data_IF_329882467768
#
_entry.id   IF_329882467768
#
_cell.length_a   1.000
_cell.length_b   1.000
_cell.length_c   1.000
_cell.angle_alpha   90.00
_cell.angle_beta   90.00
_cell.angle_gamma   90.00
#
_symmetry.space_group_name_H-M   'P 1'
#
loop_
_entity.id
_entity.type
_entity.pdbx_description
1 polymer ?
#
# COMPACT_ATOMS: atom_id res chain seq x y z
N UNK A 1 32.93 -9.54 20.36
CA UNK A 1 31.97 -8.55 19.88
C UNK A 1 31.18 -9.65 19.98
N UNK A 2 30.33 -10.57 21.04
CA UNK A 2 29.05 -11.31 21.01
C UNK A 2 27.89 -10.72 20.16
N UNK A 3 27.48 -11.21 18.83
CA UNK A 3 26.48 -10.28 18.03
C UNK A 3 25.38 -11.56 18.67
N UNK A 4 24.85 -11.10 19.31
CA UNK A 4 23.28 -11.48 20.26
C UNK A 4 22.15 -11.51 19.48
N UNK A 5 22.05 -12.93 18.28
CA UNK A 5 21.12 -12.68 17.18
C UNK A 5 19.88 -12.75 18.34
N UNK A 6 19.14 -12.21 18.28
CA UNK A 6 17.52 -12.27 18.62
C UNK A 6 16.93 -13.21 17.44
N UNK A 7 16.71 -14.75 17.98
CA UNK A 7 16.01 -15.47 17.22
C UNK A 7 14.97 -15.36 16.69
N UNK A 8 14.26 -14.44 17.56
CA UNK A 8 12.48 -14.19 17.36
C UNK A 8 12.58 -13.53 16.28
N UNK A 9 13.07 -11.98 16.14
CA UNK A 9 13.66 -11.24 15.22
C UNK A 9 13.58 -11.66 13.88
N UNK A 10 14.75 -12.48 13.92
CA UNK A 10 15.25 -13.25 12.91
C UNK A 10 14.44 -13.93 11.80
N UNK A 11 13.34 -15.01 12.82
CA UNK A 11 12.63 -15.60 12.31
C UNK A 11 11.44 -14.66 11.50
N UNK A 12 10.35 -13.75 11.91
CA UNK A 12 9.77 -12.75 11.92
C UNK A 12 10.20 -12.00 10.31
N UNK A 13 11.15 -11.88 10.58
CA UNK A 13 12.37 -11.00 9.53
C UNK A 13 12.10 -12.02 8.38
N UNK A 14 12.66 -12.73 8.30
CA UNK A 14 12.36 -14.00 7.69
C UNK A 14 10.96 -14.95 6.94
N UNK A 15 9.88 -13.98 7.82
CA UNK A 15 8.66 -14.62 7.59
C UNK A 15 7.93 -13.50 6.61
N UNK A 16 8.47 -12.28 6.75
CA UNK A 16 8.38 -11.05 5.91
C UNK A 16 8.60 -11.31 4.50
N UNK A 17 10.41 -12.07 4.65
CA UNK A 17 11.05 -12.00 2.88
C UNK A 17 10.36 -13.10 2.51
N UNK A 18 10.13 -14.11 3.10
CA UNK A 18 8.89 -15.42 2.39
C UNK A 18 7.69 -14.80 1.57
N UNK A 19 6.95 -13.97 2.86
CA UNK A 19 5.76 -13.31 2.29
C UNK A 19 5.26 -12.54 1.36
N UNK A 20 6.50 -11.41 0.40
CA UNK A 20 6.71 -10.99 0.19
C UNK A 20 7.12 -11.78 -1.21
N UNK A 21 7.37 -12.92 -1.48
CA UNK A 21 7.89 -13.76 -2.53
C UNK A 21 9.27 -13.58 -3.78
N UNK A 22 8.76 -14.41 -4.45
CA UNK A 22 10.09 -14.20 -5.37
C UNK A 22 9.87 -14.60 -6.76
N UNK A 23 9.87 -13.73 -7.71
CA UNK A 23 9.62 -14.33 -9.34
C UNK A 23 10.24 -15.50 -9.73
N UNK A 24 11.56 -16.04 -9.14
CA UNK A 24 11.87 -17.20 -9.33
C UNK A 24 11.54 -18.80 -8.47
N UNK A 25 10.61 -18.39 -7.73
CA UNK A 25 9.68 -19.56 -6.72
C UNK A 25 8.32 -19.23 -6.63
N UNK A 26 7.50 -19.83 -7.36
CA UNK A 26 6.25 -20.29 -7.31
C UNK A 26 5.68 -20.20 -5.69
N UNK A 27 5.58 -19.51 -4.91
CA UNK A 27 5.62 -19.14 -3.44
C UNK A 27 3.21 -19.48 -3.03
N UNK A 28 3.38 -20.66 -3.07
CA UNK A 28 1.90 -21.17 -2.45
C UNK A 28 1.25 -19.44 -2.16
N UNK A 29 0.17 -18.89 -3.09
CA UNK A 29 -0.54 -17.80 -2.35
C UNK A 29 -1.54 -17.59 -1.27
N UNK A 30 -1.75 -18.91 -0.74
CA UNK A 30 -1.82 -19.14 0.50
C UNK A 30 -0.96 -19.46 1.75
N UNK A 31 0.13 -19.88 1.18
CA UNK A 31 1.17 -19.72 2.45
C UNK A 31 1.63 -18.49 3.17
N UNK A 32 1.20 -17.64 2.91
CA UNK A 32 1.30 -16.17 3.34
C UNK A 32 0.17 -15.97 4.71
N UNK A 33 -0.86 -16.31 4.01
CA UNK A 33 -2.10 -16.71 5.06
C UNK A 33 -1.57 -17.30 6.34
N UNK A 34 -1.43 -18.26 6.10
CA UNK A 34 -0.36 -19.55 6.72
C UNK A 34 0.63 -19.31 8.04
N UNK A 35 1.48 -18.33 7.39
CA UNK A 35 2.38 -17.83 8.14
C UNK A 35 1.88 -16.83 9.11
N UNK A 36 0.97 -15.97 8.68
CA UNK A 36 0.42 -14.91 9.52
C UNK A 36 -0.31 -15.13 10.53
N UNK A 37 -1.30 -16.30 10.21
CA UNK A 37 -1.91 -16.87 11.33
C UNK A 37 -1.40 -17.52 12.08
N UNK A 38 -0.01 -17.97 11.99
CA UNK A 38 1.33 -18.43 13.20
C UNK A 38 1.56 -17.41 13.81
N UNK A 39 2.41 -15.99 13.17
CA UNK A 39 1.89 -15.03 14.19
C UNK A 39 1.64 -14.66 14.72
N UNK A 40 0.31 -14.35 14.37
CA UNK A 40 -0.89 -13.96 15.31
C UNK A 40 -1.35 -14.81 16.61
N UNK A 41 -1.17 -16.09 16.28
CA UNK A 41 -1.56 -17.16 17.57
C UNK A 41 -0.20 -17.15 18.04
N UNK A 42 1.06 -17.23 18.12
CA UNK A 42 2.07 -17.16 18.82
C UNK A 42 2.57 -15.34 19.71
N UNK A 43 1.84 -14.52 18.93
CA UNK A 43 1.75 -12.92 19.47
C UNK A 43 1.33 -13.25 21.04
N UNK A 44 -0.34 -13.76 19.76
CA UNK A 44 -1.41 -13.79 21.32
C UNK A 44 -0.82 -14.96 22.84
N UNK A 45 -0.16 -15.87 22.30
CA UNK A 45 0.13 -16.85 23.85
C UNK A 45 1.69 -16.17 24.38
N UNK A 46 2.19 -15.56 23.65
CA UNK A 46 3.56 -14.39 24.41
C UNK A 46 2.90 -13.43 24.90
N UNK A 47 2.59 -12.55 24.36
CA UNK A 47 1.84 -11.19 25.30
C UNK A 47 0.77 -11.73 25.88
N UNK A 48 -0.03 -12.64 26.11
CA UNK A 48 -1.66 -12.60 26.81
C UNK A 48 -2.55 -12.19 25.92
N UNK A 49 -4.30 -12.01 26.31
CA UNK A 49 -4.68 -11.50 25.45
C UNK A 49 -5.13 -9.95 26.31
N UNK A 50 -4.65 -9.71 27.00
CA UNK A 50 -4.38 -8.10 27.24
C UNK A 50 -4.44 -7.35 26.51
N UNK A 51 -5.56 -5.82 25.91
CA UNK A 51 -5.50 -5.15 24.62
C UNK A 51 -3.73 -4.39 24.83
N UNK A 52 -3.10 -4.19 23.73
CA UNK A 52 -1.87 -2.76 23.55
C UNK A 52 -3.25 -1.82 23.21
N UNK A 53 -3.07 -0.77 23.97
CA UNK A 53 -4.23 0.48 23.70
C UNK A 53 -3.58 1.43 22.11
N UNK A 54 -2.41 1.31 21.80
CA UNK A 54 -2.27 1.55 20.45
C UNK A 54 -2.42 0.89 19.32
N UNK A 55 -1.99 -0.20 19.31
CA UNK A 55 -2.51 -1.55 18.84
C UNK A 55 -3.94 -1.53 18.30
N UNK A 56 -4.92 -1.75 19.80
CA UNK A 56 -5.79 -1.85 19.14
C UNK A 56 -6.79 -0.63 19.00
N UNK A 57 -6.12 0.57 18.65
CA UNK A 57 -6.96 1.44 18.44
C UNK A 57 -6.67 1.79 17.01
N UNK A 58 -5.29 1.50 16.44
CA UNK A 58 -5.43 1.67 15.35
C UNK A 58 -5.83 0.47 14.53
N UNK A 59 -5.87 -0.87 14.72
CA UNK A 59 -6.43 -1.63 14.36
C UNK A 59 -7.88 -1.62 14.05
N UNK A 60 -8.41 -1.56 14.89
CA UNK A 60 -9.86 -0.97 15.05
C UNK A 60 -9.91 0.03 13.85
N UNK A 61 -9.37 1.56 13.72
CA UNK A 61 -9.68 2.46 12.94
C UNK A 61 -9.28 2.14 11.57
N UNK A 62 -8.07 1.08 10.87
CA UNK A 62 -8.22 0.65 9.88
C UNK A 62 -9.59 -0.58 9.17
N UNK A 63 -9.87 -1.26 9.99
CA UNK A 63 -10.62 -2.14 9.60
C UNK A 63 -12.62 -2.40 9.51
N UNK A 64 -12.56 -0.53 10.04
CA UNK A 64 -13.99 -0.26 10.14
C UNK A 64 -14.49 -0.40 9.16
N UNK A 65 -13.64 0.58 7.68
CA UNK A 65 -14.23 0.32 6.31
C UNK A 65 -14.48 -0.79 5.26
N UNK A 66 -13.71 -1.72 6.13
CA UNK A 66 -14.01 -3.62 5.80
C UNK A 66 -15.26 -4.04 5.99
N UNK A 67 -15.20 -3.83 7.97
CA UNK A 67 -16.75 -4.28 7.77
C UNK A 67 -18.09 -3.31 7.37
N UNK A 68 -18.21 -2.24 6.84
CA UNK A 68 -18.85 -1.19 6.29
C UNK A 68 -19.13 -2.09 5.04
N UNK A 69 -18.08 -2.59 4.14
CA UNK A 69 -18.41 -3.35 2.56
C UNK A 69 -18.27 -4.43 3.02
N UNK A 70 -18.59 -5.30 4.25
CA UNK A 70 -18.99 -6.40 3.81
C UNK A 70 -20.55 -6.43 4.57
N UNK A 71 -20.73 -5.32 5.26
CA UNK A 71 -22.62 -5.51 5.68
C UNK A 71 -23.14 -4.88 4.22
N UNK A 72 -22.99 -3.87 3.76
CA UNK A 72 -23.06 -3.38 2.16
C UNK A 72 -23.31 -4.38 1.40
N UNK A 73 -22.12 -5.18 1.17
CA UNK A 73 -22.02 -6.07 -0.14
C UNK A 73 -23.27 -6.93 -0.58
N UNK A 74 -24.06 -7.77 0.28
CA UNK A 74 -25.03 -8.31 -0.01
C UNK A 74 -26.48 -7.39 -1.07
N UNK A 75 -26.48 -6.20 -0.83
CA UNK A 75 -27.47 -5.21 -1.25
C UNK A 75 -26.90 -5.17 -2.68
N UNK A 76 -25.70 -4.98 -2.90
CA UNK A 76 -24.66 -4.56 -4.34
C UNK A 76 -25.15 -5.54 -5.41
N UNK A 77 -24.52 -7.29 -5.00
CA UNK A 77 -25.13 -8.48 -5.12
C UNK A 77 -25.95 -8.32 -6.24
N UNK A 78 -27.20 -8.16 -5.07
CA UNK A 78 -28.43 -8.50 -5.48
C UNK A 78 -28.97 -7.11 -6.03
N UNK A 79 -29.03 -6.27 -6.22
CA UNK A 79 -29.50 -4.85 -6.92
C UNK A 79 -28.79 -4.92 -8.60
N UNK A 80 -27.30 -5.08 -8.17
CA UNK A 80 -26.85 -5.03 -9.49
C UNK A 80 -26.10 -6.73 -10.17
N UNK A 81 -26.42 -7.94 -10.11
CA UNK A 81 -26.22 -8.60 -10.86
C UNK A 81 -24.99 -8.79 -12.14
N UNK A 82 -23.95 -9.46 -11.95
CA UNK A 82 -23.14 -9.30 -13.40
C UNK A 82 -23.45 -10.69 -13.89
N UNK A 83 -23.76 -10.96 -15.08
CA UNK A 83 -23.95 -11.45 -15.97
C UNK A 83 -22.69 -12.97 -15.88
N UNK A 84 -22.65 -13.97 -15.99
CA UNK A 84 -21.80 -15.48 -15.72
C UNK A 84 -21.43 -15.50 -14.15
N UNK A 85 -22.06 -14.57 -13.36
CA UNK A 85 -21.13 -14.46 -11.61
C UNK A 85 -22.09 -14.91 -11.23
N UNK A 86 -22.04 -15.90 -10.24
CA UNK A 86 -23.02 -16.79 -9.44
C UNK A 86 -22.98 -15.59 -8.00
N UNK A 87 -23.75 -15.30 -7.15
CA UNK A 87 -24.15 -15.17 -5.84
C UNK A 87 -23.28 -16.16 -4.93
N UNK A 88 -23.16 -17.30 -4.96
CA UNK A 88 -22.32 -18.09 -4.13
C UNK A 88 -21.04 -17.86 -4.56
N UNK A 89 -21.09 -17.10 -5.81
CA UNK A 89 -18.82 -17.02 -6.28
C UNK A 89 -18.54 -15.47 -5.85
N UNK A 90 -19.51 -14.33 -5.79
CA UNK A 90 -19.62 -13.58 -4.85
C UNK A 90 -19.34 -13.60 -3.48
N UNK A 91 -20.08 -14.22 -3.02
CA UNK A 91 -19.88 -14.25 -1.31
C UNK A 91 -18.90 -14.94 -0.75
N UNK A 92 -18.42 -15.93 -1.60
CA UNK A 92 -17.01 -16.33 -1.68
C UNK A 92 -15.87 -15.23 -1.77
N UNK A 93 -15.58 -14.67 -2.65
CA UNK A 93 -15.10 -13.63 -2.95
C UNK A 93 -14.72 -12.50 -1.47
N UNK A 94 -15.86 -11.91 -1.10
CA UNK A 94 -16.21 -11.49 -0.83
C UNK A 94 -15.61 -11.91 1.28
N UNK A 95 -16.02 -12.26 1.57
CA UNK A 95 -15.43 -14.00 2.80
C UNK A 95 -14.04 -13.90 2.31
N UNK A 96 -13.17 -14.44 1.50
CA UNK A 96 -11.82 -14.16 0.58
C UNK A 96 -11.26 -13.17 1.21
N UNK A 97 -11.60 -11.76 0.62
CA UNK A 97 -10.90 -10.91 0.99
C UNK A 97 -11.15 -10.10 2.83
N UNK A 98 -11.78 -10.70 3.19
CA UNK A 98 -12.61 -9.91 4.48
C UNK A 98 -11.16 -10.61 5.52
N UNK A 99 -11.13 -12.21 4.94
CA UNK A 99 -10.09 -13.06 5.77
C UNK A 99 -9.11 -12.72 5.16
N UNK A 100 -8.24 -11.96 4.32
CA UNK A 100 -7.03 -11.33 3.99
C UNK A 100 -6.95 -10.29 4.53
N UNK A 101 -8.02 -9.33 4.39
CA UNK A 101 -7.92 -8.21 5.51
C UNK A 101 -7.81 -8.31 6.73
N UNK A 102 -8.18 -9.19 7.53
CA UNK A 102 -8.26 -9.70 8.96
C UNK A 102 -6.51 -10.30 9.40
N UNK A 103 -6.44 -11.02 8.33
CA UNK A 103 -4.70 -11.73 8.63
C UNK A 103 -3.65 -10.27 8.56
N UNK A 104 -3.91 -9.66 7.29
CA UNK A 104 -3.35 -8.29 7.20
C UNK A 104 -2.77 -7.33 8.49
N UNK A 105 -4.58 -6.97 8.83
CA UNK A 105 -4.23 -6.54 10.12
C UNK A 105 -3.96 -7.14 11.66
N UNK A 106 -4.35 -8.10 11.42
CA UNK A 106 -3.80 -9.45 12.38
C UNK A 106 -2.27 -9.29 12.52
N UNK A 107 -1.64 -9.56 11.60
CA UNK A 107 -0.14 -9.52 11.52
C UNK A 107 0.60 -8.46 11.74
N UNK A 108 0.17 -7.00 11.37
CA UNK A 108 0.79 -5.84 11.86
C UNK A 108 0.63 -5.83 13.23
N UNK A 109 -0.46 -6.42 13.43
CA UNK A 109 -0.86 -6.18 15.18
C UNK A 109 0.06 -6.82 15.91
N UNK A 110 -0.05 -8.33 15.63
CA UNK A 110 1.03 -9.17 15.83
C UNK A 110 2.34 -9.01 16.01
N UNK A 111 3.14 -7.85 15.04
CA UNK A 111 4.48 -7.66 14.58
C UNK A 111 4.67 -6.35 15.34
N UNK A 112 3.60 -5.13 15.89
CA UNK A 112 3.89 -4.23 16.85
C UNK A 112 3.89 -4.83 18.19
N UNK A 113 2.66 -5.80 18.46
CA UNK A 113 2.91 -6.37 20.33
C UNK A 113 4.05 -7.14 20.62
N UNK A 114 4.35 -7.80 19.76
CA UNK A 114 5.79 -8.24 19.60
C UNK A 114 7.45 -7.83 19.75
N UNK A 115 7.26 -6.78 18.93
CA UNK A 115 8.55 -5.80 18.76
C UNK A 115 8.64 -4.58 19.17
N UNK A 116 6.83 -3.81 19.54
CA UNK A 116 7.35 -2.32 19.48
C UNK A 116 7.25 -1.39 18.60
N UNK A 117 8.10 -0.28 18.86
CA UNK A 117 8.35 0.38 18.41
C UNK A 117 9.83 -0.48 16.74
N UNK A 118 10.41 -0.93 17.70
CA UNK A 118 11.52 -2.03 16.48
C UNK A 118 10.76 -2.53 15.18
N UNK A 119 9.27 -2.86 15.01
CA UNK A 119 8.30 -3.63 14.45
C UNK A 119 8.78 -2.89 12.91
N UNK A 120 8.62 -1.80 12.72
CA UNK A 120 9.40 -0.72 11.81
C UNK A 120 10.46 -1.69 10.80
N UNK A 121 11.70 -1.46 12.10
CA UNK A 121 12.78 -1.41 11.88
C UNK A 121 13.08 -3.22 11.39
N UNK A 122 12.16 -4.54 11.82
CA UNK A 122 12.11 -5.45 11.78
C UNK A 122 11.62 -6.01 9.67
N UNK A 123 10.06 -5.12 9.42
CA UNK A 123 9.43 -5.17 8.35
C UNK A 123 10.62 -4.87 7.50
N UNK A 124 11.14 -3.36 7.45
CA UNK A 124 11.71 -2.77 7.07
C UNK A 124 13.09 -3.77 6.45
N UNK A 125 13.83 -4.69 7.64
CA UNK A 125 14.96 -5.78 7.13
C UNK A 125 15.26 -6.69 6.40
N UNK A 126 13.22 -7.09 6.35
CA UNK A 126 12.88 -7.97 5.60
C UNK A 126 12.85 -7.77 4.30
N UNK A 127 12.05 -6.30 3.98
CA UNK A 127 12.14 -6.24 2.45
C UNK A 127 13.65 -5.44 2.00
N UNK A 128 14.71 -5.31 2.62
CA UNK A 128 16.10 -5.22 1.82
C UNK A 128 16.48 -6.44 1.81
N UNK A 129 16.60 -7.75 2.61
CA UNK A 129 16.63 -8.79 2.24
C UNK A 129 16.27 -9.48 1.10
N UNK A 130 14.53 -9.54 0.95
CA UNK A 130 14.11 -9.83 -0.10
C UNK A 130 14.55 -9.49 -1.26
N UNK A 131 15.05 -7.84 -1.38
CA UNK A 131 15.47 -6.83 -2.82
C UNK A 131 16.88 -7.62 -3.26
N UNK A 132 17.42 -7.33 -2.39
CA UNK A 132 18.63 -8.22 -2.08
C UNK A 132 19.09 -9.60 -3.11
N UNK A 133 17.93 -10.57 -1.82
CA UNK A 133 17.76 -11.81 -2.98
C UNK A 133 17.76 -11.75 -4.69
N UNK A 134 16.69 -10.98 -4.43
CA UNK A 134 15.80 -10.50 -5.77
C UNK A 134 16.93 -10.16 -6.94
N UNK A 135 18.01 -8.95 -6.49
CA UNK A 135 19.08 -8.48 -7.17
C UNK A 135 20.19 -9.36 -7.67
N UNK A 136 20.46 -10.18 -6.40
CA UNK A 136 21.69 -11.33 -6.87
C UNK A 136 20.91 -11.83 -7.56
N UNK A 137 19.82 -12.67 -7.70
CA UNK A 137 19.11 -13.56 -8.49
C UNK A 137 18.51 -12.92 -10.40
N UNK A 138 18.30 -11.91 -10.76
CA UNK A 138 18.30 -10.88 -11.26
C UNK A 138 19.92 -11.20 -12.45
N UNK A 139 20.97 -10.70 -11.39
CA UNK A 139 22.32 -10.96 -12.03
C UNK A 139 22.52 -12.16 -12.32
N UNK A 140 22.55 -13.53 -11.72
CA UNK A 140 22.70 -14.42 -12.00
C UNK A 140 22.13 -15.07 -13.58
N UNK A 141 20.83 -14.30 -13.67
CA UNK A 141 20.24 -14.71 -14.82
C UNK A 141 20.22 -14.52 -16.14
N UNK A 142 20.48 -12.77 -15.75
CA UNK A 142 20.58 -12.25 -17.06
C UNK A 142 22.33 -11.74 -16.60
N UNK A 143 23.03 -11.77 -16.04
CA UNK A 143 24.06 -11.16 -16.34
C UNK A 143 24.40 -10.02 -15.89
N UNK A 144 25.75 -9.77 -15.08
CA UNK A 144 25.98 -8.37 -14.24
C UNK A 144 25.88 -6.83 -15.93
N UNK A 145 26.30 -7.18 -16.91
CA UNK A 145 26.45 -6.40 -18.07
C UNK A 145 24.88 -5.88 -18.21
N UNK A 146 24.21 -6.48 -18.63
CA UNK A 146 22.67 -6.21 -18.64
C UNK A 146 22.15 -5.34 -16.85
N UNK A 147 22.79 -6.06 -16.10
CA UNK A 147 22.30 -5.09 -14.62
C UNK A 147 22.95 -3.75 -14.63
N UNK A 148 24.08 -3.59 -15.20
CA UNK A 148 25.07 -1.97 -15.30
C UNK A 148 23.99 -1.05 -16.19
N UNK A 149 23.92 -1.60 -17.17
CA UNK A 149 23.02 -0.96 -18.37
C UNK A 149 21.65 -0.98 -17.66
N UNK A 150 20.95 -1.33 -16.92
CA UNK A 150 19.14 -0.79 -16.64
C UNK A 150 20.08 -0.10 -15.55
N UNK A 151 20.78 -0.45 -14.73
CA UNK A 151 20.92 0.83 -13.60
C UNK A 151 21.53 2.36 -14.41
N UNK A 152 22.46 2.36 -15.65
CA UNK A 152 22.45 3.12 -15.90
C UNK A 152 21.37 4.26 -16.71
N UNK A 153 20.61 3.39 -17.37
CA UNK A 153 19.80 3.78 -18.02
C UNK A 153 17.96 3.22 -17.77
N UNK A 154 17.67 3.04 -16.97
CA UNK A 154 16.70 2.47 -16.30
C UNK A 154 15.34 2.82 -17.62
N UNK A 155 14.99 4.14 -18.13
CA UNK A 155 13.98 4.66 -18.93
C UNK A 155 14.44 3.71 -20.26
N UNK A 156 15.52 3.63 -20.56
CA UNK A 156 16.02 3.15 -21.91
C UNK A 156 15.62 1.68 -22.03
N UNK A 157 15.43 0.84 -20.63
CA UNK A 157 15.54 -0.82 -21.11
C UNK A 157 13.62 -0.90 -21.09
N UNK A 158 12.83 0.34 -20.39
CA UNK A 158 11.44 0.05 -20.41
C UNK A 158 10.66 0.84 -21.67
N UNK A 159 11.32 1.82 -22.27
CA UNK A 159 10.43 1.77 -23.27
C UNK A 159 10.62 1.39 -24.89
N UNK A 160 11.54 0.60 -24.63
CA UNK A 160 12.25 -0.05 -26.24
C UNK A 160 11.80 -1.49 -25.99
N UNK A 161 10.53 -1.89 -26.87
CA UNK A 161 10.24 -3.03 -27.52
C UNK A 161 9.44 -3.97 -26.21
N UNK A 162 8.62 -4.65 -26.69
CA UNK A 162 7.85 -5.48 -25.14
C UNK A 162 8.42 -6.82 -25.71
N UNK A 163 8.72 -7.56 -24.94
CA UNK A 163 9.24 -8.59 -24.76
C UNK A 163 9.18 -9.27 -23.27
N UNK A 164 7.44 -9.49 -23.00
CA UNK A 164 7.53 -10.02 -21.19
C UNK A 164 8.24 -11.66 -21.66
N UNK A 165 8.73 -11.59 -20.07
CA UNK A 165 10.19 -12.62 -19.25
C UNK A 165 11.70 -12.20 -19.74
N UNK A 166 11.89 -11.56 -20.80
CA UNK A 166 13.46 -11.23 -21.21
C UNK A 166 14.40 -10.39 -20.80
N UNK A 167 13.92 -9.69 -19.75
CA UNK A 167 14.28 -8.62 -19.26
C UNK A 167 14.66 -8.57 -17.71
N UNK A 168 15.76 -7.87 -17.34
CA UNK A 168 16.10 -7.62 -16.33
C UNK A 168 15.48 -6.65 -15.19
N UNK A 169 14.67 -5.69 -15.96
CA UNK A 169 14.02 -4.85 -15.32
C UNK A 169 12.77 -5.32 -14.97
N UNK A 170 11.93 -6.65 -15.78
CA UNK A 170 10.77 -7.22 -14.96
C UNK A 170 11.49 -7.94 -13.44
N UNK A 171 12.79 -8.38 -14.03
CA UNK A 171 13.46 -9.56 -12.71
C UNK A 171 13.49 -8.15 -11.47
N UNK A 172 13.84 -7.34 -11.49
CA UNK A 172 13.80 -6.13 -10.53
C UNK A 172 12.54 -5.65 -9.86
N UNK A 173 11.87 -5.72 -10.97
CA UNK A 173 10.71 -4.79 -10.91
C UNK A 173 9.61 -5.83 -9.68
N UNK A 174 10.28 -5.50 -8.32
CA UNK A 174 8.75 -6.73 -7.32
C UNK A 174 7.64 -5.82 -6.67
N UNK A 175 6.76 -6.10 -7.62
CA UNK A 175 5.71 -4.69 -7.30
C UNK A 175 5.43 -4.58 -6.09
N UNK A 176 5.12 -5.51 -5.45
CA UNK A 176 4.79 -5.03 -3.61
C UNK A 176 5.69 -4.65 -3.14
N UNK A 177 6.61 -5.20 -3.19
CA UNK A 177 8.21 -4.71 -1.85
C UNK A 177 8.47 -3.18 -2.78
N UNK A 178 8.79 -2.87 -3.90
CA UNK A 178 8.77 -1.44 -4.14
C UNK A 178 8.16 -0.42 -3.58
N UNK A 179 6.88 -0.58 -3.65
CA UNK A 179 5.54 0.09 -3.19
C UNK A 179 6.04 0.62 -1.50
N UNK A 180 6.10 -0.79 -1.02
CA UNK A 180 6.20 -0.74 0.82
C UNK A 180 7.57 0.03 1.01
N UNK A 181 8.97 -0.29 0.39
CA UNK A 181 10.09 0.77 0.72
C UNK A 181 9.67 1.93 0.62
N UNK A 182 8.75 2.58 -0.49
CA UNK A 182 8.75 3.96 -0.37
C UNK A 182 7.71 4.29 0.75
N UNK A 183 6.86 3.40 1.59
CA UNK A 183 6.34 3.55 2.74
C UNK A 183 7.18 3.91 3.64
N UNK A 184 8.02 3.18 3.92
CA UNK A 184 9.34 3.31 4.80
C UNK A 184 10.20 4.77 4.64
N UNK A 185 10.28 4.77 3.25
CA UNK A 185 11.32 6.07 2.48
C UNK A 185 10.80 7.23 3.45
N UNK A 186 9.32 7.77 2.89
CA UNK A 186 8.66 8.40 3.76
C UNK A 186 8.55 8.79 5.24
N UNK A 187 8.47 7.30 6.07
CA UNK A 187 8.17 7.11 7.46
C UNK A 187 9.82 7.30 8.27
N UNK A 188 10.82 6.86 7.13
CA UNK A 188 12.01 7.20 7.72
C UNK A 188 12.94 8.87 7.36
N UNK A 189 12.23 9.34 6.08
CA UNK A 189 12.28 11.13 5.90
C UNK A 189 11.76 11.55 7.02
N UNK A 190 10.52 11.27 7.56
CA UNK A 190 9.93 12.13 8.29
C UNK A 190 10.76 11.87 10.36
N UNK A 191 11.06 10.81 10.42
CA UNK A 191 12.25 10.46 11.47
C UNK A 191 13.22 11.29 11.33
N UNK A 192 14.16 11.27 10.38
CA UNK A 192 15.16 12.04 10.02
C UNK A 192 14.92 13.78 10.51
N UNK A 193 14.33 14.16 9.76
CA UNK A 193 13.76 15.21 9.97
C UNK A 193 13.24 15.88 11.83
N UNK A 194 12.21 15.03 12.22
CA UNK A 194 12.01 15.26 14.43
C UNK A 194 13.30 15.56 14.97
N UNK A 195 14.64 14.86 14.55
CA UNK A 195 16.00 13.76 15.24
C UNK A 195 16.70 14.79 15.23
N UNK A 196 16.27 15.85 14.51
CA UNK A 196 17.33 17.29 13.87
C UNK A 196 18.60 17.31 15.47
N UNK A 197 18.26 17.33 16.62
CA UNK A 197 19.14 17.47 17.48
C UNK A 197 19.80 16.19 17.98
N UNK A 198 19.49 15.29 17.48
CA UNK A 198 20.22 13.45 17.92
C UNK A 198 21.01 13.58 16.62
N UNK A 199 22.12 13.37 16.76
CA UNK A 199 23.27 13.46 15.50
C UNK A 199 23.23 11.66 15.07
N UNK A 200 23.34 10.87 15.94
CA UNK A 200 23.99 9.69 16.26
C UNK A 200 22.27 8.74 15.44
N UNK A 201 21.06 9.23 16.15
CA UNK A 201 20.01 8.74 15.42
C UNK A 201 19.96 9.33 14.23
N UNK A 202 20.15 10.63 13.88
CA UNK A 202 20.08 10.73 12.57
C UNK A 202 21.13 10.25 11.32
N UNK A 203 22.09 9.85 11.74
CA UNK A 203 22.46 9.04 10.86
C UNK A 203 22.38 7.72 10.30
N UNK A 204 21.62 7.14 11.35
CA UNK A 204 20.97 5.98 11.30
C UNK A 204 19.93 6.04 10.06
N UNK A 205 18.92 7.22 10.64
CA UNK A 205 17.77 7.33 9.47
C UNK A 205 18.51 7.47 8.22
N UNK A 206 19.32 8.24 8.07
CA UNK A 206 20.50 8.72 6.78
C UNK A 206 20.60 7.46 5.84
N UNK A 207 21.34 6.70 6.53
CA UNK A 207 21.67 5.46 6.50
C UNK A 207 20.33 4.27 5.49
N UNK A 208 19.41 4.44 6.24
CA UNK A 208 18.31 4.00 6.01
C UNK A 208 17.35 4.55 4.25
N UNK A 209 17.64 5.84 4.26
CA UNK A 209 17.21 6.41 3.35
C UNK A 209 17.67 6.33 1.99
N UNK A 210 18.77 6.44 2.29
CA UNK A 210 19.72 5.77 1.12
C UNK A 210 19.84 4.43 0.90
N UNK A 211 19.43 3.49 1.56
CA UNK A 211 19.43 2.03 0.98
C UNK A 211 18.23 1.83 0.51
N UNK A 212 16.65 2.88 1.07
CA UNK A 212 15.57 3.27 0.17
C UNK A 212 15.56 3.72 -1.00
N UNK A 213 16.25 4.52 -1.31
CA UNK A 213 16.64 4.89 -2.65
C UNK A 213 16.92 4.34 -3.75
N UNK A 214 18.13 3.80 -2.97
CA UNK A 214 19.05 2.70 -4.21
C UNK A 214 18.03 1.47 -4.12
N UNK A 215 16.87 0.93 -3.87
CA UNK A 215 16.20 0.31 -3.83
C UNK A 215 14.91 0.35 -4.42
N UNK A 216 14.23 1.87 -4.43
CA UNK A 216 13.45 2.77 -4.98
C UNK A 216 14.06 2.76 -6.46
N UNK A 217 14.86 3.16 -6.50
CA UNK A 217 15.20 3.06 -8.20
C UNK A 217 15.89 1.56 -8.29
N UNK A 218 15.98 0.76 -8.17
CA UNK A 218 16.67 -0.86 -8.49
C UNK A 218 14.72 -1.42 -9.08
N UNK A 219 13.60 -0.86 -8.32
CA UNK A 219 12.74 -1.20 -8.59
C UNK A 219 11.94 -0.53 -9.99
N UNK A 220 12.04 0.56 -9.41
CA UNK A 220 11.79 1.85 -11.09
C UNK A 220 10.31 1.89 -11.13
N UNK A 221 9.49 2.02 -9.97
CA UNK A 221 8.21 2.05 -10.10
C UNK A 221 7.38 3.77 -10.79
N UNK A 222 7.40 4.04 -11.99
CA UNK A 222 7.20 5.54 -12.07
C UNK A 222 6.31 5.93 -11.19
N UNK A 223 4.85 5.45 -10.81
CA UNK A 223 4.14 6.47 -9.99
C UNK A 223 4.78 6.28 -8.94
N UNK A 224 5.50 5.69 -8.00
CA UNK A 224 6.08 5.54 -7.34
C UNK A 224 6.51 7.08 -6.64
N UNK A 225 7.68 7.62 -7.88
CA UNK A 225 7.86 8.56 -7.88
C UNK A 225 7.18 10.13 -7.27
N UNK A 226 6.28 9.96 -8.55
CA UNK A 226 5.29 10.89 -8.54
C UNK A 226 4.91 11.08 -7.02
N UNK A 227 3.98 10.01 -6.24
CA UNK A 227 3.75 10.34 -4.85
C UNK A 227 4.93 10.62 -4.00
N UNK A 228 6.38 10.50 -4.10
CA UNK A 228 7.11 10.52 -3.25
C UNK A 228 7.60 12.43 -3.66
N UNK A 229 7.12 12.85 -4.88
CA UNK A 229 7.13 14.57 -5.06
C UNK A 229 6.11 14.86 -4.72
N UNK A 230 4.51 14.50 -4.70
CA UNK A 230 3.89 14.94 -3.92
C UNK A 230 3.37 15.17 -2.16
N UNK A 231 4.05 13.80 -2.21
CA UNK A 231 4.70 13.76 -0.60
C UNK A 231 5.58 14.61 0.09
N UNK A 232 6.25 14.96 -0.62
CA UNK A 232 7.40 16.64 -0.60
C UNK A 232 7.07 17.82 -0.36
N UNK A 233 5.89 17.83 -1.37
CA UNK A 233 5.17 19.36 -1.61
C UNK A 233 4.26 19.39 -0.53
N UNK A 234 3.58 18.47 0.09
CA UNK A 234 2.25 18.15 1.25
C UNK A 234 3.57 18.39 2.26
N UNK A 235 4.67 18.19 2.37
CA UNK A 235 5.56 17.78 3.83
C UNK A 235 6.08 19.74 4.34
N UNK A 236 6.32 19.98 3.11
CA UNK A 236 6.44 21.44 2.88
C UNK A 236 6.04 22.69 3.44
N UNK A 237 4.56 22.14 3.10
CA UNK A 237 3.41 23.03 3.63
C UNK A 237 3.20 22.59 5.35
N UNK A 238 3.00 21.44 5.66
CA UNK A 238 2.49 20.97 6.64
C UNK A 238 4.01 21.04 7.97
N UNK A 239 4.93 20.93 7.46
CA UNK A 239 6.23 20.88 8.66
C UNK A 239 6.17 21.80 9.77
N UNK A 240 5.64 23.57 9.07
CA UNK A 240 5.90 24.73 10.19
C UNK A 240 4.39 24.38 10.83
N UNK A 241 3.38 24.00 10.32
CA UNK A 241 2.17 23.67 11.56
C UNK A 241 2.24 22.64 12.10
N UNK A 242 2.30 23.51 13.76
CA UNK A 242 2.34 22.75 14.85
C UNK A 242 0.73 22.93 15.65
N UNK A 243 -0.53 23.27 15.19
CA UNK A 243 -1.80 23.40 15.70
C UNK A 243 -2.21 22.14 15.11
N UNK A 244 -3.06 21.28 16.00
CA UNK A 244 -4.08 19.91 14.76
C UNK A 244 -4.68 20.49 13.98
N UNK A 245 -5.77 21.79 14.54
CA UNK A 245 -6.67 22.61 14.02
C UNK A 245 -6.05 22.98 12.19
N UNK A 246 -4.92 23.52 12.02
CA UNK A 246 -4.35 23.92 11.29
C UNK A 246 -3.94 22.96 10.29
N UNK A 247 -2.86 21.96 10.91
CA UNK A 247 -3.28 20.35 9.94
C UNK A 247 -4.31 19.59 9.69
N UNK A 248 -5.49 19.86 10.20
CA UNK A 248 -7.04 19.04 10.08
C UNK A 248 -7.76 19.86 8.88
N UNK A 249 -7.26 21.46 8.58
CA UNK A 249 -7.86 22.19 7.65
C UNK A 249 -6.96 21.66 6.50
N UNK A 250 -6.10 21.63 6.58
CA UNK A 250 -5.25 21.24 5.27
C UNK A 250 -5.51 20.08 4.66
N UNK A 251 -5.39 19.08 5.99
CA UNK A 251 -6.57 17.57 5.55
C UNK A 251 -7.63 17.74 4.82
N UNK A 252 -8.81 18.40 5.03
CA UNK A 252 -10.06 18.94 4.71
C UNK A 252 -9.30 19.39 2.88
N UNK A 253 -8.78 20.08 2.90
CA UNK A 253 -8.75 20.61 1.25
C UNK A 253 -7.58 19.54 0.70
N UNK A 254 -6.86 18.62 1.21
CA UNK A 254 -6.29 17.48 0.55
C UNK A 254 -7.48 16.72 0.24
N UNK A 255 -8.74 16.16 1.09
CA UNK A 255 -9.37 15.32 0.99
C UNK A 255 -10.56 15.57 -0.53
N UNK A 256 -11.00 16.98 -0.18
CA UNK A 256 -11.67 17.41 -1.26
C UNK A 256 -10.97 17.14 -2.57
N UNK A 257 -9.84 18.09 -2.65
CA UNK A 257 -8.71 18.12 -4.05
C UNK A 257 -8.46 16.64 -4.42
N UNK A 258 -8.29 15.70 -3.34
CA UNK A 258 -8.32 14.13 -3.51
C UNK A 258 -9.49 13.78 -4.39
N UNK A 259 -11.05 13.76 -3.75
CA UNK A 259 -12.30 13.28 -4.04
C UNK A 259 -12.69 14.03 -5.02
N UNK A 260 -12.48 14.95 -5.60
CA UNK A 260 -12.56 15.73 -6.71
C UNK A 260 -11.68 15.19 -7.78
N UNK A 261 -10.25 15.78 -8.15
CA UNK A 261 -9.77 14.18 -8.83
C UNK A 261 -9.81 12.69 -9.18
N UNK A 262 -10.52 12.23 -7.98
CA UNK A 262 -10.52 10.88 -8.38
C UNK A 262 -11.93 10.37 -8.87
N UNK A 263 -13.05 11.70 -9.12
CA UNK A 263 -14.08 11.19 -9.85
C UNK A 263 -13.86 12.00 -11.06
N UNK A 264 -13.21 13.10 -11.70
CA UNK A 264 -12.49 13.73 -12.32
C UNK A 264 -11.74 12.48 -13.31
N UNK A 265 -11.18 11.83 -12.76
CA UNK A 265 -10.14 10.54 -13.39
C UNK A 265 -11.26 9.24 -14.03
N UNK A 266 -12.11 9.08 -12.91
CA UNK A 266 -13.09 8.31 -13.24
C UNK A 266 -13.57 8.44 -14.31
N UNK A 267 -14.48 9.66 -14.28
CA UNK A 267 -14.95 10.23 -15.75
C UNK A 267 -13.82 10.32 -17.06
N UNK A 268 -13.00 10.52 -16.88
CA UNK A 268 -11.67 10.44 -18.04
C UNK A 268 -11.55 9.18 -18.59
N UNK A 269 -11.44 8.12 -17.22
CA UNK A 269 -11.34 6.78 -18.11
C UNK A 269 -12.70 6.13 -18.71
N UNK A 270 -14.12 6.21 -17.91
CA UNK A 270 -15.04 6.14 -18.73
C UNK A 270 -15.35 6.55 -20.14
N UNK A 271 -14.50 7.69 -20.68
CA UNK A 271 -14.75 7.74 -21.90
C UNK A 271 -13.29 7.60 -22.71
N UNK A 272 -13.64 7.74 -24.34
CA UNK A 272 -12.30 7.04 -25.42
C UNK A 272 -11.20 8.79 -25.28
N UNK A 273 -11.43 9.44 -24.48
CA UNK A 273 -10.65 10.13 -24.31
C UNK A 273 -8.74 9.94 -24.02
N UNK A 274 -8.52 9.42 -23.12
CA UNK A 274 -7.61 8.52 -22.54
C UNK A 274 -6.93 8.24 -23.92
N UNK A 275 -7.53 7.22 -24.61
CA UNK A 275 -7.55 6.55 -25.83
C UNK A 275 -6.69 6.99 -27.14
N UNK A 276 -8.12 8.34 -27.14
CA UNK A 276 -7.74 9.29 -28.11
C UNK A 276 -6.32 10.03 -28.15
N UNK A 277 -5.84 10.37 -27.04
CA UNK A 277 -5.05 11.32 -26.91
C UNK A 277 -3.84 10.18 -26.83
N UNK A 278 -3.93 8.73 -26.44
CA UNK A 278 -2.84 7.58 -26.60
C UNK A 278 -2.50 7.91 -28.26
N UNK A 279 -3.62 7.53 -29.12
CA UNK A 279 -3.36 7.85 -30.44
C UNK A 279 -2.33 8.64 -30.83
N UNK A 280 -3.34 10.14 -30.67
CA UNK A 280 -2.47 11.50 -31.30
C UNK A 280 -0.72 11.69 -30.72
N UNK A 281 -0.70 11.49 -29.35
CA UNK A 281 0.52 11.72 -29.07
C UNK A 281 1.95 9.91 -29.18
N UNK A 282 1.02 9.05 -29.79
CA UNK A 282 1.79 8.43 -29.81
C UNK A 282 2.67 7.55 -28.50
N UNK A 283 1.41 7.86 -27.48
CA UNK A 283 2.05 7.17 -26.23
C UNK A 283 1.18 5.55 -25.87
N UNK A 284 2.53 5.03 -25.87
CA UNK A 284 1.90 3.47 -25.49
C UNK A 284 1.49 3.36 -23.99
N UNK A 285 0.10 3.29 -23.33
CA UNK A 285 -0.09 3.46 -22.26
C UNK A 285 -0.80 1.60 -21.85
N UNK A 286 0.41 0.56 -22.38
CA UNK A 286 0.03 -0.91 -22.58
C UNK A 286 -1.35 -1.16 -22.15
N UNK A 287 -1.18 -2.21 -21.17
CA UNK A 287 -2.09 -3.01 -21.32
C UNK A 287 -3.56 -2.55 -20.84
N UNK A 288 -3.22 -0.96 -20.46
CA UNK A 288 -4.37 -0.45 -19.47
C UNK A 288 -5.37 0.10 -20.50
N UNK A 289 -5.27 0.14 -21.80
CA UNK A 289 -6.60 1.18 -22.06
C UNK A 289 -7.65 -0.20 -22.65
N UNK A 290 -7.07 -1.34 -23.03
CA UNK A 290 -7.95 -2.36 -23.17
C UNK A 290 -8.59 -2.84 -21.90
N UNK A 291 -8.22 -2.31 -20.09
CA UNK A 291 -8.66 -2.74 -19.40
C UNK A 291 -10.35 -1.67 -19.29
N UNK A 292 -9.58 -0.23 -19.17
CA UNK A 292 -10.72 0.77 -19.36
C UNK A 292 -11.71 0.64 -20.21
N UNK A 293 -11.65 0.33 -21.63
CA UNK A 293 -12.64 -0.30 -22.36
C UNK A 293 -13.82 -1.78 -21.67
N UNK A 294 -13.34 -2.62 -21.30
CA UNK A 294 -13.57 -3.69 -20.70
C UNK A 294 -14.46 -3.15 -19.25
N UNK A 295 -13.91 -2.31 -18.74
CA UNK A 295 -14.51 -2.01 -17.23
C UNK A 295 -15.68 -0.78 -17.46
N UNK A 296 -15.32 -0.45 -18.55
CA UNK A 296 -16.32 0.99 -18.55
C UNK A 296 -17.83 0.42 -18.55
N UNK A 297 -18.36 -0.49 -19.18
CA UNK A 297 -19.65 -1.39 -19.03
C UNK A 297 -19.85 -1.43 -17.60
N UNK A 298 -19.14 -1.60 -16.64
CA UNK A 298 -19.53 -2.15 -15.23
C UNK A 298 -20.19 -1.30 -14.39
N UNK A 299 -19.66 0.19 -15.04
CA UNK A 299 -20.13 1.19 -13.84
C UNK A 299 -20.73 2.64 -15.10
N UNK A 300 -21.76 3.74 -14.16
CA UNK A 300 -21.88 5.34 -14.56
C UNK A 300 -20.65 6.00 -13.52
N UNK A 301 -20.32 7.05 -13.66
CA UNK A 301 -20.25 7.87 -12.85
C UNK A 301 -21.25 9.07 -12.25
N UNK A 302 -22.30 8.42 -11.71
CA UNK A 302 -23.35 8.97 -11.14
C UNK A 302 -24.06 9.02 -9.63
N UNK A 303 -24.17 9.57 -9.08
CA UNK A 303 -25.02 9.69 -7.50
C UNK A 303 -25.26 8.77 -7.37
N UNK A 304 -25.62 8.16 -8.65
CA UNK A 304 -27.10 6.92 -8.05
C UNK A 304 -26.43 5.23 -8.52
N UNK A 305 -24.88 5.62 -8.81
CA UNK A 305 -24.30 4.57 -8.90
C UNK A 305 -24.16 3.40 -7.67
N UNK A 306 -24.96 2.34 -7.41
CA UNK A 306 -24.95 1.83 -5.75
C UNK A 306 -23.51 0.77 -6.05
N UNK A 307 -23.46 0.45 -6.88
CA UNK A 307 -21.92 -0.37 -6.97
C UNK A 307 -22.36 -2.58 -7.11
N UNK A 308 -21.19 -3.09 -7.34
CA UNK A 308 -21.58 -4.18 -7.78
C UNK A 308 -21.10 -5.54 -7.08
N UNK A 309 -20.89 -4.59 -5.62
CA UNK A 309 -20.27 -5.38 -4.15
C UNK A 309 -19.28 -5.99 -4.28
N UNK A 310 -18.87 -5.48 -3.13
CA UNK A 310 -17.08 -5.79 -2.80
C UNK A 310 -16.37 -7.67 -3.51
N UNK A 311 -15.41 -7.15 -4.29
CA UNK A 311 -14.78 -8.70 -5.20
C UNK A 311 -15.10 -8.99 -6.33
N UNK A 312 -16.67 -8.09 -7.15
CA UNK A 312 -16.52 -8.13 -8.14
C UNK A 312 -15.73 -8.12 -9.11
N UNK A 313 -14.72 -6.92 -8.87
CA UNK A 313 -13.97 -6.72 -10.34
C UNK A 313 -12.55 -7.84 -10.26
N UNK A 314 -12.59 -8.28 -8.97
CA UNK A 314 -11.68 -9.55 -9.03
C UNK A 314 -12.75 -10.91 -10.01
N UNK A 315 -13.54 -11.13 -9.48
CA UNK A 315 -14.36 -12.24 -9.91
C UNK A 315 -14.35 -11.93 -12.09
N UNK A 316 -14.57 -10.59 -12.01
CA UNK A 316 -14.41 -10.31 -13.80
C UNK A 316 -12.81 -10.47 -14.10
N UNK A 317 -11.94 -9.83 -13.35
CA UNK A 317 -10.67 -10.16 -13.75
C UNK A 317 -10.56 -11.89 -14.10
N UNK A 318 -10.39 -12.72 -12.81
CA UNK A 318 -10.31 -13.99 -13.59
C UNK A 318 -11.56 -14.72 -14.47
N UNK A 319 -12.91 -14.39 -14.80
CA UNK A 319 -13.41 -14.78 -16.03
C UNK A 319 -12.51 -14.06 -17.31
N UNK A 320 -11.88 -12.91 -17.37
CA UNK A 320 -11.38 -12.43 -18.42
C UNK A 320 -10.00 -13.16 -18.33
N UNK A 321 -9.02 -13.43 -17.43
CA UNK A 321 -7.76 -13.87 -17.38
C UNK A 321 -6.92 -13.55 -17.24
N UNK A 322 -7.04 -11.99 -16.89
CA UNK A 322 -6.08 -11.04 -16.92
C UNK A 322 -6.06 -10.04 -15.55
N UNK A 323 -5.30 -9.52 -14.95
CA UNK A 323 -4.75 -8.76 -13.87
C UNK A 323 -5.64 -7.37 -14.32
N UNK A 324 -6.40 -6.42 -13.30
CA UNK A 324 -6.57 -5.03 -13.65
C UNK A 324 -5.97 -4.67 -12.32
N UNK A 325 -5.05 -3.29 -12.87
CA UNK A 325 -4.36 -2.80 -12.27
C UNK A 325 -4.45 -1.38 -12.03
N UNK A 326 -5.63 -1.17 -11.04
CA UNK A 326 -6.22 -0.17 -10.74
C UNK A 326 -7.56 -0.24 -9.65
N UNK A 327 -6.84 0.31 -8.33
CA UNK A 327 -7.28 0.16 -7.21
C UNK A 327 -8.87 1.06 -6.81
N UNK A 328 -8.38 2.54 -7.56
CA UNK A 328 -9.69 3.73 -7.60
C UNK A 328 -10.48 3.07 -8.48
N UNK A 329 -10.80 2.23 -9.58
CA UNK A 329 -11.75 2.41 -11.05
C UNK A 329 -12.23 0.98 -10.05
N UNK A 330 -11.49 -0.15 -9.45
CA UNK A 330 -12.22 -1.17 -8.91
C UNK A 330 -12.64 -0.77 -7.74
N UNK A 331 -12.30 -0.35 -7.11
CA UNK A 331 -13.23 0.21 -5.58
C UNK A 331 -14.65 1.15 -6.13
N UNK A 332 -14.22 1.80 -7.28
CA UNK A 332 -15.34 2.17 -7.39
C UNK A 332 -16.59 1.68 -7.92
N UNK A 333 -16.21 0.65 -8.98
CA UNK A 333 -16.94 -0.41 -9.42
C UNK A 333 -17.84 -1.38 -8.02
N UNK A 334 -16.89 -1.81 -7.19
CA UNK A 334 -17.10 -2.35 -6.69
C UNK A 334 -17.97 -1.69 -5.33
N UNK A 335 -18.17 -0.11 -5.00
CA UNK A 335 -18.74 0.01 -3.55
C UNK A 335 -19.81 0.95 -4.17
N UNK A 336 -19.64 1.84 -5.40
CA UNK A 336 -20.52 2.96 -6.43
C UNK A 336 -20.12 4.08 -5.69
N UNK A 337 -20.61 5.13 -5.87
CA UNK A 337 -20.68 6.53 -5.53
C UNK A 337 -20.60 6.67 -4.21
N UNK A 338 -21.44 6.58 -3.79
CA UNK A 338 -21.71 6.70 -2.37
C UNK A 338 -20.46 5.74 -1.38
N UNK A 339 -20.67 4.86 -1.78
CA UNK A 339 -19.48 3.74 -0.97
C UNK A 339 -18.21 4.20 -0.80
N UNK A 340 -17.97 4.85 -2.49
CA UNK A 340 -16.32 4.87 -2.59
C UNK A 340 -16.08 6.70 -1.94
N UNK A 341 -16.99 7.60 -2.35
CA UNK A 341 -17.41 8.28 -1.01
C UNK A 341 -17.02 8.41 0.36
N UNK A 342 -17.71 7.72 0.62
CA UNK A 342 -17.52 7.23 2.34
C UNK A 342 -16.17 6.69 2.31
N UNK A 343 -15.68 5.94 1.61
CA UNK A 343 -14.61 4.86 1.51
C UNK A 343 -13.46 6.45 1.24
N UNK A 344 -12.70 6.93 0.62
CA UNK A 344 -12.10 8.31 0.81
C UNK A 344 -12.06 8.99 1.98
N UNK A 345 -13.44 9.68 2.48
CA UNK A 345 -13.61 10.48 3.23
C UNK A 345 -12.78 9.84 4.72
N UNK A 346 -13.13 7.79 4.88
CA UNK A 346 -13.00 7.70 5.62
C UNK A 346 -10.93 7.77 6.36
N UNK A 347 -10.42 7.09 5.08
CA UNK A 347 -9.51 7.74 4.66
C UNK A 347 -8.58 8.80 4.98
N UNK A 348 -8.97 9.76 4.61
CA UNK A 348 -8.45 11.04 4.30
C UNK A 348 -8.97 12.07 4.78
N UNK A 349 -9.93 11.53 5.67
CA UNK A 349 -10.51 12.90 6.89
C UNK A 349 -10.91 12.37 8.41
N UNK A 350 -11.69 10.79 8.19
CA UNK A 350 -12.13 10.37 9.31
C UNK A 350 -10.95 9.87 10.40
N UNK A 351 -10.03 9.20 9.64
CA UNK A 351 -8.65 8.52 10.43
C UNK A 351 -7.50 9.63 10.86
N UNK A 352 -6.97 11.05 10.09
CA UNK A 352 -6.11 11.98 10.26
C UNK A 352 -7.04 12.75 11.57
N UNK A 353 -8.36 12.41 11.09
CA UNK A 353 -9.81 13.89 12.41
C UNK A 353 -9.16 12.60 14.22
N UNK A 354 -9.62 11.58 14.10
CA UNK A 354 -9.56 11.06 15.06
C UNK A 354 -7.61 10.63 15.49
N UNK A 355 -6.66 10.73 14.68
CA UNK A 355 -5.00 10.98 14.99
C UNK A 355 -4.61 11.73 15.64
N UNK A 356 -5.71 13.17 15.50
CA UNK A 356 -5.16 14.50 15.82
C UNK A 356 -5.69 14.83 17.11
N UNK A 357 -6.66 14.18 17.34
CA UNK A 357 -6.93 14.16 18.71
C UNK A 357 -5.82 13.37 19.68
N UNK A 358 -4.72 12.93 19.45
CA UNK A 358 -3.58 11.92 20.28
C UNK A 358 -2.54 12.34 19.93
N UNK A 359 -2.16 13.07 17.94
CA UNK A 359 -0.73 13.45 18.32
C UNK A 359 -0.88 13.98 16.96
N UNK A 360 -0.17 15.52 16.79
CA UNK A 360 0.27 16.41 16.00
C UNK A 360 0.73 15.67 14.53
N UNK A 361 1.59 15.01 15.24
CA UNK A 361 3.34 14.28 14.40
C UNK A 361 2.48 13.04 13.71
N UNK A 362 1.82 12.30 14.74
CA UNK A 362 1.00 11.13 13.76
C UNK A 362 -0.05 11.66 12.83
N UNK A 363 -0.44 12.88 12.99
CA UNK A 363 -1.28 13.21 11.40
C UNK A 363 -0.59 13.50 10.37
N UNK A 364 0.48 14.08 10.76
CA UNK A 364 1.22 14.62 9.33
C UNK A 364 2.13 13.58 8.70
N UNK A 365 2.52 12.56 9.60
CA UNK A 365 3.02 11.29 9.22
C UNK A 365 2.08 10.56 8.15
N UNK A 366 0.56 10.26 9.14
CA UNK A 366 -0.41 9.46 7.92
C UNK A 366 -0.74 10.41 6.94
N UNK A 367 -0.51 11.41 6.78
CA UNK A 367 -1.31 12.36 5.79
C UNK A 367 -0.14 12.08 4.80
N UNK A 368 1.20 12.07 4.80
CA UNK A 368 2.25 11.89 3.83
C UNK A 368 1.95 10.50 3.26
N UNK A 369 2.04 9.46 4.15
CA UNK A 369 1.47 7.82 3.84
C UNK A 369 0.46 7.89 3.10
N UNK A 370 -1.03 8.26 3.23
CA UNK A 370 -1.87 7.84 2.49
C UNK A 370 -2.19 9.32 1.73
N UNK A 371 -1.54 10.11 1.18
CA UNK A 371 -1.50 10.67 -0.43
C UNK A 371 -0.41 9.68 -1.09
N UNK A 372 0.25 9.61 -0.37
CA UNK A 372 1.37 8.43 -1.34
C UNK A 372 0.60 7.27 -1.59
N UNK A 373 -0.15 6.35 -0.48
CA UNK A 373 -1.24 5.68 -0.75
C UNK A 373 -2.13 5.61 -2.03
N UNK A 374 -2.90 6.85 -1.71
CA UNK A 374 -3.65 7.26 -3.04
C UNK A 374 -3.65 7.24 -4.36
N UNK A 375 -2.00 7.77 -4.65
CA UNK A 375 -1.28 7.45 -5.78
C UNK A 375 -1.07 6.73 -6.30
N UNK A 376 -0.36 5.23 -5.54
CA UNK A 376 -0.30 4.06 -6.22
C UNK A 376 -1.46 3.22 -6.48
N UNK A 377 -2.98 3.53 -5.67
CA UNK A 377 -4.09 3.22 -6.26
C UNK A 377 -4.36 2.84 -7.62
N UNK A 378 -4.08 4.79 -7.87
CA UNK A 378 -4.46 4.53 -9.59
C UNK A 378 -4.33 3.94 -10.86
N UNK A 379 -2.89 3.58 -10.63
CA UNK A 379 -1.78 2.14 -11.36
C UNK A 379 -1.87 1.05 -11.31
N UNK A 380 -1.46 0.51 -9.67
CA UNK A 380 -1.24 -0.67 -9.57
C UNK A 380 -2.63 -1.19 -8.20
N UNK A 381 -2.26 -2.17 -7.69
CA UNK A 381 -2.51 -3.16 -6.38
C UNK A 381 -2.79 -2.94 -5.67
N UNK A 382 -2.21 -1.72 -4.83
CA UNK A 382 -1.57 -1.71 -3.67
C UNK A 382 -2.30 -1.70 -2.39
N UNK A 383 -3.74 -1.45 -2.53
CA UNK A 383 -4.87 -2.27 -1.57
C UNK A 383 -5.15 -3.46 -1.10
N UNK A 384 -4.42 -4.21 -2.19
CA UNK A 384 -4.70 -5.81 -2.02
C UNK A 384 -2.87 -6.37 -1.54
N UNK A 385 -2.11 -5.46 -1.21
CA UNK A 385 -0.50 -6.18 -1.26
C UNK A 385 -0.59 -6.12 0.67
N UNK A 386 -0.84 -7.04 1.20
CA UNK A 386 -0.45 -7.66 2.28
C UNK A 386 0.53 -7.05 3.59
N UNK A 387 2.20 -7.15 2.95
CA UNK A 387 3.12 -6.72 3.24
C UNK A 387 3.48 -5.18 3.39
N UNK A 388 2.57 -4.43 2.03
CA UNK A 388 2.22 -2.79 2.04
C UNK A 388 1.01 -2.24 3.03
N UNK A 389 0.33 -2.97 3.27
CA UNK A 389 -1.04 -2.56 4.17
C UNK A 389 -0.58 -3.24 5.42
N UNK A 390 0.25 -4.36 5.58
CA UNK A 390 0.83 -3.99 7.17
C UNK A 390 1.83 -3.74 7.60
N UNK A 391 2.48 -2.83 6.85
CA UNK A 391 3.52 -1.64 7.19
C UNK A 391 3.12 -0.60 7.05
N UNK A 392 2.24 -0.07 6.48
CA UNK A 392 1.49 1.07 6.76
C UNK A 392 1.00 1.22 7.71
N UNK A 393 0.02 -0.29 8.99
CA UNK A 393 -0.48 0.25 10.06
C UNK A 393 0.72 0.08 10.96
N UNK A 394 1.71 -0.81 10.84
CA UNK A 394 2.97 -0.73 11.80
C UNK A 394 3.85 0.83 12.34
N UNK A 395 3.87 1.25 10.78
CA UNK A 395 3.99 2.70 10.97
C UNK A 395 3.54 3.45 11.26
N UNK A 396 1.88 3.62 11.27
CA UNK A 396 0.90 4.37 12.26
C UNK A 396 1.16 4.19 13.41
N UNK A 397 1.23 2.87 13.81
CA UNK A 397 1.05 2.58 15.21
C UNK A 397 2.44 2.90 15.75
N UNK A 398 3.98 2.38 15.27
CA UNK A 398 4.73 2.87 15.99
C UNK A 398 5.40 4.77 16.37
N UNK A 399 4.57 5.10 15.31
CA UNK A 399 4.80 6.50 15.47
C UNK A 399 3.92 7.54 16.74
N UNK A 400 2.28 6.44 17.06
CA UNK A 400 1.32 7.08 17.51
C UNK A 400 1.91 6.64 18.87
N UNK A 401 2.82 5.50 19.25
CA UNK A 401 3.65 4.78 20.09
C UNK A 401 4.92 5.82 20.51
N UNK A 402 5.59 6.23 19.91
CA UNK A 402 6.92 7.27 20.31
C UNK A 402 6.07 8.54 20.59
N UNK A 403 4.89 8.91 20.39
CA UNK A 403 4.22 10.07 20.14
C UNK A 403 3.42 10.02 22.11
N UNK A 404 3.15 8.75 22.00
CA UNK A 404 2.55 8.65 23.53
C UNK A 404 3.75 9.19 24.46
N UNK A 405 4.55 8.24 24.04
CA UNK A 405 5.78 8.18 25.23
C UNK A 405 7.05 9.44 25.08
N UNK A 406 6.76 10.40 24.12
CA UNK A 406 7.08 11.78 24.30
C UNK A 406 6.31 12.70 25.23
N UNK A 407 4.81 12.48 25.08
CA UNK A 407 3.76 12.83 26.16
C UNK A 407 4.06 12.72 27.98
N UNK A 408 4.20 11.47 28.00
CA UNK A 408 4.58 11.31 29.50
C UNK A 408 5.83 11.38 30.10
N UNK A 409 6.81 11.96 29.36
CA UNK A 409 8.30 12.75 29.57
C UNK A 409 8.17 13.80 29.58
N UNK A 410 7.26 14.56 28.97
CA UNK A 410 7.34 16.14 29.46
C UNK A 410 6.39 16.18 30.75
#
# INVERSE_FOLDING_TARGET
MTIKINVKELLFESTVVLMCGFKFITFPFFAKFGLALLWIIYALSVTGMGSNKVATQTSRLVFVPYIIMFVIFPLQVLANPVSGISFVSSVSRMVSQMLQACLTIGFAYAGFRLFGIDSTRIFFRGLVVNNIIGVIWAIAKFGIGQFVMFVSNPFADVWNTWVAGGRISNALELHEVTFTLGLFFISFFYSFYQNRKRREIRKTYCVYLIICAVLLYLGFKRIQFIGLVLMLAIYIVIKRRNKVRSIQFFDGVVWLGTTLFMYVYLEVISTDIIARLAAQYGINFMSRLGWFEKLTQYFSVTPFYFGRGWGTVSLIADMLKQGVHNDIMRNYIDFGFLGFLAWISYYLAYIPYKLGHKSTETVKLYLLLIVYIMITYMTDNTFTYMIFQASFIVIVMAELEKSAREQINE
#
